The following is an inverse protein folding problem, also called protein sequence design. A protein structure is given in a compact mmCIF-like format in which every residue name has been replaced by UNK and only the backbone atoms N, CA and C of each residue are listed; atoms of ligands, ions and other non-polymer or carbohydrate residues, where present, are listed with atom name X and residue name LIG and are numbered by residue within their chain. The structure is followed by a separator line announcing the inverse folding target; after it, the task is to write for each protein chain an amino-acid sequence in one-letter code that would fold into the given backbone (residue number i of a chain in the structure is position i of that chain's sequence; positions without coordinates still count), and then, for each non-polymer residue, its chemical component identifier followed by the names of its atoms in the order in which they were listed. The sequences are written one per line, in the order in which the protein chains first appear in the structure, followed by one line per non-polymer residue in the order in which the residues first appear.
data_IF_067305015029
#
_entry.id   IF_067305015029
#
_cell.length_a   1.000
_cell.length_b   1.000
_cell.length_c   1.000
_cell.angle_alpha   90.00
_cell.angle_beta   90.00
_cell.angle_gamma   90.00
#
_symmetry.space_group_name_H-M   'P 1'
#
loop_
_entity.id
_entity.type
_entity.pdbx_description
1 polymer ?
#
# COMPACT_ATOMS: atom_id res chain seq x y z
N UNK A 1 22.02 -34.60 110.13
CA UNK A 1 21.49 -35.83 109.69
C UNK A 1 20.14 -35.91 110.36
N UNK A 2 19.21 -35.05 109.19
CA UNK A 2 17.55 -34.55 109.39
C UNK A 2 16.83 -36.34 109.77
N UNK A 3 15.74 -36.21 110.96
CA UNK A 3 15.22 -37.25 111.69
C UNK A 3 13.42 -37.15 110.71
N UNK A 4 13.84 -38.42 110.31
CA UNK A 4 12.11 -39.14 110.47
C UNK A 4 11.10 -38.26 111.21
N UNK A 5 9.83 -38.51 110.18
CA UNK A 5 8.74 -39.22 110.77
C UNK A 5 7.62 -38.54 111.84
N UNK A 6 6.07 -38.05 111.35
CA UNK A 6 4.95 -38.52 112.02
C UNK A 6 4.29 -37.85 113.51
N UNK A 7 3.36 -37.37 112.70
CA UNK A 7 2.06 -37.18 113.38
C UNK A 7 0.99 -36.44 113.18
N UNK A 8 -0.31 -36.40 112.28
CA UNK A 8 -1.37 -36.64 113.23
C UNK A 8 -2.30 -34.62 113.33
N UNK A 9 -3.26 -34.91 112.53
CA UNK A 9 -4.87 -35.25 113.35
C UNK A 9 -5.50 -33.74 113.12
N UNK A 10 -6.86 -33.74 112.97
CA UNK A 10 -8.22 -32.90 113.27
C UNK A 10 -8.01 -31.54 112.56
N UNK A 11 -8.91 -30.83 112.39
CA UNK A 11 -10.22 -31.03 112.37
C UNK A 11 -10.97 -29.91 111.32
N UNK A 12 -11.89 -30.43 110.54
CA UNK A 12 -13.11 -30.03 110.14
C UNK A 12 -13.49 -28.64 109.51
N UNK A 13 -13.87 -28.07 108.13
CA UNK A 13 -14.69 -27.14 108.37
C UNK A 13 -15.50 -26.73 106.91
N UNK A 14 -16.79 -27.34 106.41
CA UNK A 14 -17.86 -26.71 105.23
C UNK A 14 -17.63 -26.12 104.59
N UNK A 15 -18.22 -26.42 103.10
CA UNK A 15 -19.19 -26.05 102.40
C UNK A 15 -18.55 -26.42 100.63
N UNK A 16 -19.93 -27.09 100.02
CA UNK A 16 -21.26 -26.60 99.46
C UNK A 16 -21.96 -27.44 98.80
N UNK A 17 -23.03 -28.79 98.43
CA UNK A 17 -22.91 -29.78 97.90
C UNK A 17 -23.65 -28.56 96.41
N UNK A 18 -23.45 -28.68 95.37
CA UNK A 18 -24.63 -28.37 94.14
C UNK A 18 -24.71 -30.08 93.25
N UNK A 19 -25.68 -30.46 93.71
CA UNK A 19 -26.08 -31.54 92.67
C UNK A 19 -26.86 -30.83 91.39
N UNK A 20 -26.04 -30.96 90.58
CA UNK A 20 -26.42 -30.41 89.50
C UNK A 20 -26.92 -32.11 88.46
N UNK A 21 -28.30 -32.29 88.60
CA UNK A 21 -28.54 -33.56 87.23
C UNK A 21 -28.18 -33.34 86.23
N UNK A 22 -27.16 -33.86 85.99
CA UNK A 22 -27.54 -34.54 83.85
C UNK A 22 -28.22 -34.79 83.25
N UNK A 23 -29.54 -34.26 82.97
CA UNK A 23 -29.97 -35.01 82.17
C UNK A 23 -29.66 -35.35 81.01
N UNK A 24 -29.97 -36.67 80.52
CA UNK A 24 -29.63 -37.49 79.67
C UNK A 24 -28.81 -36.54 78.11
N UNK A 25 -27.52 -37.06 78.55
CA UNK A 25 -27.06 -36.12 76.76
C UNK A 25 -27.38 -36.97 75.51
N UNK A 26 -28.85 -36.35 75.08
CA UNK A 26 -28.84 -37.34 73.70
C UNK A 26 -27.59 -37.48 72.92
N UNK A 27 -27.06 -38.80 72.77
CA UNK A 27 -26.27 -38.93 71.33
C UNK A 27 -26.67 -38.23 70.33
N UNK A 28 -26.45 -37.31 69.71
CA UNK A 28 -27.02 -36.88 67.85
C UNK A 28 -25.98 -37.98 67.38
N UNK A 29 -26.57 -38.60 66.47
CA UNK A 29 -25.96 -39.53 65.72
C UNK A 29 -24.40 -38.84 64.94
N UNK A 30 -23.61 -39.14 64.95
CA UNK A 30 -22.36 -38.91 64.53
C UNK A 30 -22.83 -39.05 62.88
N UNK A 31 -22.91 -38.37 62.42
CA UNK A 31 -23.14 -37.64 61.23
C UNK A 31 -21.48 -38.26 60.35
N UNK A 32 -21.54 -39.77 59.76
CA UNK A 32 -20.53 -39.69 59.10
C UNK A 32 -20.45 -38.93 58.04
N UNK A 33 -18.99 -38.12 58.49
CA UNK A 33 -18.29 -37.63 56.97
C UNK A 33 -18.86 -37.84 56.04
N UNK A 34 -19.55 -37.74 54.90
CA UNK A 34 -19.37 -38.01 53.28
C UNK A 34 -18.32 -38.04 52.49
N UNK A 35 -17.52 -39.13 52.48
CA UNK A 35 -16.13 -39.08 51.92
C UNK A 35 -15.88 -38.51 50.65
N UNK A 36 -15.49 -37.59 50.67
CA UNK A 36 -15.05 -36.74 49.48
C UNK A 36 -14.71 -37.39 48.41
N UNK A 37 -15.49 -36.97 47.12
CA UNK A 37 -14.65 -38.10 45.99
C UNK A 37 -14.08 -36.46 44.99
N UNK A 38 -12.37 -37.48 44.58
CA UNK A 38 -11.69 -36.71 44.10
C UNK A 38 -11.93 -36.92 42.36
N UNK A 39 -11.93 -35.87 41.94
CA UNK A 39 -12.12 -35.58 40.42
C UNK A 39 -10.76 -34.59 39.80
N UNK A 40 -10.47 -35.46 38.43
CA UNK A 40 -8.94 -34.78 38.15
C UNK A 40 -9.89 -34.37 36.51
N UNK A 41 -9.33 -33.34 36.52
CA UNK A 41 -9.43 -32.69 34.90
C UNK A 41 -7.86 -32.70 34.50
N UNK A 42 -8.00 -33.35 33.07
CA UNK A 42 -6.64 -33.52 32.20
C UNK A 42 -7.22 -32.38 30.79
N UNK A 43 -5.86 -32.44 30.31
CA UNK A 43 -6.14 -31.90 28.88
C UNK A 43 -5.29 -32.19 28.14
N UNK A 44 -5.43 -32.83 26.68
CA UNK A 44 -4.67 -33.15 25.89
C UNK A 44 -4.48 -32.11 24.81
N UNK A 45 -3.57 -31.34 24.17
CA UNK A 45 -2.54 -31.58 24.79
C UNK A 45 -2.33 -30.88 26.59
N UNK A 46 -0.99 -31.44 27.04
CA UNK A 46 -1.17 -30.67 28.62
C UNK A 46 -0.78 -30.06 28.70
N UNK A 47 -1.39 -29.29 30.10
CA UNK A 47 -0.95 -27.97 30.53
C UNK A 47 -1.66 -26.36 29.47
N UNK A 48 -3.32 -26.87 28.98
CA UNK A 48 -3.49 -25.77 28.88
C UNK A 48 -5.28 -25.41 29.66
N UNK A 49 -5.52 -24.43 29.60
CA UNK A 49 -6.20 -23.44 30.17
C UNK A 49 -7.88 -24.23 30.78
N UNK A 50 -8.30 -24.65 31.74
CA UNK A 50 -9.50 -24.98 31.94
C UNK A 50 -10.47 -23.91 33.27
N UNK A 51 -11.30 -24.01 33.16
CA UNK A 51 -12.30 -23.65 34.57
C UNK A 51 -13.15 -24.55 34.87
N UNK A 52 -13.49 -24.07 36.26
CA UNK A 52 -14.17 -24.95 36.89
C UNK A 52 -14.84 -24.18 37.99
N UNK A 53 -16.54 -24.25 37.40
CA UNK A 53 -17.13 -23.10 38.17
C UNK A 53 -17.33 -21.96 37.76
N UNK A 54 -16.30 -21.91 36.84
CA UNK A 54 -15.73 -20.13 36.07
C UNK A 54 -14.53 -19.86 36.47
N UNK A 55 -13.79 -20.16 37.61
CA UNK A 55 -12.62 -20.74 38.01
C UNK A 55 -11.45 -20.54 37.28
N UNK A 56 -10.72 -20.25 36.77
CA UNK A 56 -9.38 -20.14 35.25
C UNK A 56 -8.59 -21.27 36.12
N UNK A 57 -7.84 -22.44 35.73
CA UNK A 57 -6.70 -23.05 36.57
C UNK A 57 -5.87 -23.78 35.28
N UNK A 58 -4.89 -24.00 35.67
CA UNK A 58 -4.15 -24.92 34.21
C UNK A 58 -4.16 -26.02 34.76
N UNK A 59 -4.56 -27.28 33.73
CA UNK A 59 -4.71 -28.74 33.90
C UNK A 59 -3.46 -29.30 33.54
N UNK A 60 -2.99 -30.23 34.39
CA UNK A 60 -3.77 -31.35 35.23
C UNK A 60 -4.11 -30.28 36.58
N UNK A 61 -5.13 -30.46 36.78
CA UNK A 61 -6.15 -30.25 38.28
C UNK A 61 -6.48 -31.30 38.66
N UNK A 62 -6.53 -31.34 40.36
CA UNK A 62 -7.43 -32.20 41.03
C UNK A 62 -7.62 -31.41 42.10
N UNK A 63 -9.13 -32.00 42.12
CA UNK A 63 -10.46 -31.44 43.16
C UNK A 63 -10.89 -32.31 43.72
N UNK A 64 -11.28 -32.28 45.26
CA UNK A 64 -12.56 -32.73 46.24
C UNK A 64 -13.60 -32.01 45.92
N UNK A 65 -14.70 -33.02 46.02
CA UNK A 65 -16.29 -32.60 45.91
C UNK A 65 -17.15 -33.56 46.70
N UNK A 66 -18.11 -32.62 47.66
CA UNK A 66 -19.06 -33.50 48.13
C UNK A 66 -19.63 -34.62 47.16
N UNK A 67 -20.14 -35.48 47.93
CA UNK A 67 -20.52 -36.83 47.19
C UNK A 67 -22.39 -36.05 46.45
N UNK A 68 -22.73 -36.26 45.24
CA UNK A 68 -24.15 -35.76 44.82
C UNK A 68 -24.14 -34.37 44.23
N UNK A 69 -23.12 -33.40 44.65
CA UNK A 69 -22.86 -32.24 44.27
C UNK A 69 -22.29 -31.95 42.47
N UNK A 70 -22.79 -31.03 41.93
CA UNK A 70 -22.67 -30.45 40.65
C UNK A 70 -21.57 -29.76 40.58
N UNK A 71 -20.75 -30.22 39.72
CA UNK A 71 -19.36 -28.71 39.26
C UNK A 71 -19.41 -28.71 37.56
N UNK A 72 -19.45 -27.16 37.35
CA UNK A 72 -19.49 -26.28 36.17
C UNK A 72 -18.15 -26.77 35.75
N UNK A 73 -17.29 -27.05 34.74
CA UNK A 73 -15.99 -27.30 33.81
C UNK A 73 -16.38 -26.90 32.81
N UNK A 74 -15.55 -26.28 32.20
CA UNK A 74 -15.23 -25.34 30.66
C UNK A 74 -13.98 -25.35 30.29
N UNK A 75 -13.56 -25.69 29.16
CA UNK A 75 -12.44 -25.30 28.38
C UNK A 75 -12.67 -24.02 27.43
N UNK A 76 -11.54 -22.91 27.52
CA UNK A 76 -11.58 -21.77 26.44
C UNK A 76 -11.16 -21.83 25.38
N UNK A 77 -12.03 -21.72 24.36
CA UNK A 77 -11.27 -21.70 23.26
C UNK A 77 -11.74 -21.44 21.42
N UNK A 78 -10.46 -21.33 20.67
CA UNK A 78 -9.36 -21.64 21.12
C UNK A 78 -8.17 -21.03 21.81
N UNK A 79 -7.15 -21.13 22.79
CA UNK A 79 -6.20 -20.73 22.96
C UNK A 79 -5.05 -20.91 22.42
N UNK A 80 -4.63 -19.38 22.27
CA UNK A 80 -3.56 -18.96 21.52
C UNK A 80 -2.37 -18.83 22.40
N UNK A 81 -0.54 -19.71 21.74
CA UNK A 81 -0.20 -19.51 22.41
C UNK A 81 1.50 -19.50 21.08
N UNK A 82 1.26 -17.97 21.06
CA UNK A 82 2.11 -17.70 19.86
C UNK A 82 1.80 -18.19 18.64
N UNK A 83 2.54 -18.83 17.81
CA UNK A 83 1.74 -18.80 16.37
C UNK A 83 1.47 -20.53 16.56
N UNK A 84 1.28 -20.83 17.43
CA UNK A 84 -0.05 -22.35 17.62
C UNK A 84 -1.58 -21.77 18.31
N UNK A 85 -2.50 -22.31 18.20
CA UNK A 85 -3.60 -22.71 18.46
C UNK A 85 -4.27 -23.92 19.00
N UNK A 86 -4.83 -24.28 20.08
CA UNK A 86 -5.41 -25.25 20.56
C UNK A 86 -7.00 -25.00 20.34
N UNK A 87 -7.83 -25.48 19.24
CA UNK A 87 -9.55 -25.46 19.39
C UNK A 87 -10.04 -27.02 20.03
N UNK A 88 -10.87 -26.65 21.09
CA UNK A 88 -11.69 -27.84 21.47
C UNK A 88 -12.44 -29.17 20.46
N UNK A 89 -11.99 -30.18 20.90
CA UNK A 89 -12.53 -31.25 20.18
C UNK A 89 -13.63 -31.54 20.63
N UNK A 90 -13.57 -32.34 21.75
CA UNK A 90 -14.06 -33.27 22.64
C UNK A 90 -13.36 -33.36 24.31
N UNK A 91 -14.69 -33.75 25.19
CA UNK A 91 -14.40 -33.81 26.01
C UNK A 91 -14.13 -35.36 26.03
N UNK A 92 -13.72 -36.60 27.03
CA UNK A 92 -13.12 -37.76 27.04
C UNK A 92 -15.13 -38.42 27.48
N UNK A 93 -15.75 -37.30 28.19
CA UNK A 93 -16.76 -38.28 28.39
C UNK A 93 -18.26 -37.34 27.37
N UNK A 94 -17.47 -37.38 26.11
CA UNK A 94 -18.33 -36.62 25.61
C UNK A 94 -19.25 -35.37 25.85
N UNK A 95 -19.05 -34.59 26.86
CA UNK A 95 -19.57 -33.41 27.32
C UNK A 95 -19.93 -32.13 26.16
N UNK A 96 -20.55 -31.21 26.22
CA UNK A 96 -20.34 -29.77 25.70
C UNK A 96 -18.94 -29.23 25.78
N UNK A 97 -18.44 -28.51 25.18
CA UNK A 97 -17.41 -27.56 25.55
C UNK A 97 -17.21 -26.91 27.28
N UNK A 98 -18.68 -26.45 27.48
CA UNK A 98 -19.03 -26.29 28.86
C UNK A 98 -20.00 -27.18 28.91
N UNK A 99 -20.40 -27.84 30.39
CA UNK A 99 -21.03 -28.74 30.78
C UNK A 99 -20.91 -28.84 32.42
N UNK A 100 -21.93 -29.73 32.61
CA UNK A 100 -21.90 -30.12 34.50
C UNK A 100 -21.28 -31.59 34.42
N UNK A 101 -20.36 -31.68 35.49
CA UNK A 101 -20.40 -32.92 35.86
C UNK A 101 -20.83 -33.22 37.70
N UNK A 102 -21.27 -34.53 37.56
CA UNK A 102 -21.33 -34.74 38.90
C UNK A 102 -20.38 -35.91 39.72
N UNK A 103 -20.25 -35.16 41.11
CA UNK A 103 -19.34 -35.97 41.75
C UNK A 103 -20.01 -36.85 42.77
N UNK A 104 -20.95 -38.29 41.92
CA UNK A 104 -21.08 -38.72 42.39
C UNK A 104 -19.65 -40.21 43.22
N UNK A 105 -19.16 -40.25 42.24
CA UNK A 105 -18.00 -41.07 41.77
C UNK A 105 -16.83 -40.40 41.98
N UNK A 106 -15.49 -40.94 42.11
CA UNK A 106 -14.18 -40.58 41.04
C UNK A 106 -14.00 -40.53 40.35
N UNK A 107 -13.24 -39.37 39.06
CA UNK A 107 -13.83 -39.38 37.87
C UNK A 107 -12.55 -38.71 37.24
N UNK A 108 -11.96 -38.89 36.43
CA UNK A 108 -11.24 -38.36 35.35
C UNK A 108 -11.97 -37.89 33.56
N UNK A 109 -11.63 -36.24 33.58
CA UNK A 109 -12.07 -36.02 32.58
C UNK A 109 -10.93 -35.40 31.75
N UNK A 110 -10.62 -35.25 30.71
CA UNK A 110 -9.48 -35.65 29.42
C UNK A 110 -10.59 -34.11 28.55
N UNK A 111 -9.91 -33.11 28.21
CA UNK A 111 -10.11 -32.43 26.37
C UNK A 111 -9.28 -32.41 26.04
N UNK A 112 -9.95 -33.24 24.67
CA UNK A 112 -8.92 -33.35 23.76
C UNK A 112 -9.03 -31.92 22.87
N UNK A 113 -7.98 -31.73 22.51
CA UNK A 113 -8.03 -30.28 21.49
C UNK A 113 -7.27 -30.70 20.14
N UNK A 114 -7.26 -29.95 19.24
CA UNK A 114 -7.09 -30.08 17.55
C UNK A 114 -5.82 -29.74 18.29
N UNK A 115 -4.51 -29.68 17.16
CA UNK A 115 -3.61 -28.59 17.08
C UNK A 115 -3.99 -27.81 15.61
N UNK A 116 -3.74 -26.34 15.41
CA UNK A 116 -3.47 -25.81 14.32
C UNK A 116 -2.60 -24.48 15.04
N UNK A 117 -1.53 -24.96 13.36
CA UNK A 117 -0.51 -23.55 13.28
C UNK A 117 -0.61 -22.63 12.41
N UNK A 118 -0.40 -21.31 12.87
CA UNK A 118 -0.49 -19.72 11.81
C UNK A 118 0.72 -20.32 10.59
N UNK A 119 0.05 -20.26 9.19
CA UNK A 119 0.60 -19.89 8.21
C UNK A 119 0.64 -18.66 7.92
N UNK A 120 1.31 -17.55 8.32
CA UNK A 120 1.58 -16.17 8.02
C UNK A 120 1.90 -15.84 6.15
N UNK A 121 1.34 -15.17 5.70
CA UNK A 121 1.35 -14.78 3.86
C UNK A 121 1.71 -13.63 4.40
N UNK A 122 2.77 -13.20 3.53
CA UNK A 122 3.37 -12.01 3.04
C UNK A 122 4.19 -12.15 1.47
N UNK A 123 3.65 -10.82 0.77
CA UNK A 123 4.37 -10.90 -0.64
C UNK A 123 5.43 -9.44 -0.34
N UNK A 124 6.67 -9.41 -0.98
CA UNK A 124 6.80 -8.56 -1.62
C UNK A 124 7.15 -8.20 -3.08
N UNK A 125 6.48 -6.82 -3.37
CA UNK A 125 6.31 -5.83 -2.92
C UNK A 125 5.00 -6.45 -1.99
N UNK A 126 4.59 -5.52 -0.69
CA UNK A 126 3.55 -5.67 0.12
C UNK A 126 1.75 -5.50 -0.69
N UNK A 127 1.13 -5.94 0.23
CA UNK A 127 -0.67 -5.53 -0.55
C UNK A 127 -0.85 -6.73 -2.00
N UNK A 128 -0.07 -7.35 -2.07
CA UNK A 128 -0.32 -8.36 -3.29
C UNK A 128 -1.39 -9.61 -2.80
N UNK A 129 -2.06 -10.50 -3.53
CA UNK A 129 -2.57 -11.64 -2.95
C UNK A 129 -1.85 -12.50 -3.49
N UNK A 130 -2.34 -13.67 -1.97
CA UNK A 130 -1.96 -14.96 -1.80
C UNK A 130 -3.26 -15.63 -2.10
N UNK A 131 -3.02 -16.78 -2.41
CA UNK A 131 -4.44 -18.08 -2.23
C UNK A 131 -3.92 -19.16 -1.47
N UNK A 132 -4.86 -19.40 -0.55
CA UNK A 132 -4.65 -20.85 -0.01
C UNK A 132 -6.21 -21.68 -0.25
N UNK A 133 -5.81 -23.24 -0.87
CA UNK A 133 -6.99 -23.43 -1.45
C UNK A 133 -7.86 -23.17 -2.51
N UNK A 134 -7.14 -22.24 -2.78
CA UNK A 134 -8.06 -20.95 -3.79
C UNK A 134 -8.75 -20.26 -3.13
N UNK A 135 -8.78 -19.83 -2.07
CA UNK A 135 -9.27 -18.78 -1.50
C UNK A 135 -8.24 -17.41 -1.13
N UNK A 136 -8.61 -16.77 -1.83
CA UNK A 136 -7.59 -14.84 -2.00
C UNK A 136 -7.41 -14.69 -0.67
N UNK A 137 -6.47 -14.07 -0.23
CA UNK A 137 -5.90 -13.37 0.99
C UNK A 137 -5.14 -12.06 0.54
N UNK A 138 -5.63 -10.93 0.89
CA UNK A 138 -4.77 -10.00 0.69
C UNK A 138 -3.74 -10.55 1.99
N UNK A 139 -2.09 -9.62 1.52
CA UNK A 139 -0.97 -9.74 2.41
C UNK A 139 -0.52 -8.73 3.53
N UNK A 140 -0.35 -8.48 4.23
CA UNK A 140 -0.17 -9.40 5.40
C UNK A 140 -1.32 -10.30 5.62
N UNK A 141 -1.42 -11.61 5.79
CA UNK A 141 -2.37 -12.57 6.30
C UNK A 141 -2.04 -13.48 7.30
N UNK A 142 -3.05 -13.74 8.08
CA UNK A 142 -2.36 -14.99 8.88
C UNK A 142 -4.23 -16.24 8.48
N UNK A 143 -3.55 -17.76 8.30
CA UNK A 143 -4.79 -18.55 8.02
C UNK A 143 -3.86 -19.50 8.96
N UNK A 144 -4.42 -19.85 9.83
CA UNK A 144 -4.47 -21.14 10.72
C UNK A 144 -4.90 -22.60 10.27
N UNK A 145 -4.06 -22.99 9.90
CA UNK A 145 -4.23 -24.87 9.31
C UNK A 145 -4.24 -26.14 10.61
N UNK A 146 -5.03 -26.70 10.06
CA UNK A 146 -4.99 -27.47 11.39
C UNK A 146 -4.00 -28.98 11.07
N UNK A 147 -3.21 -28.89 12.40
CA UNK A 147 -1.70 -29.93 12.18
C UNK A 147 -2.29 -31.24 11.41
N UNK A 148 -1.01 -32.11 10.73
CA UNK A 148 -0.96 -32.79 9.69
C UNK A 148 -1.54 -32.82 8.32
N UNK A 149 -2.30 -31.77 7.87
CA UNK A 149 -3.04 -31.28 6.60
C UNK A 149 -1.73 -30.85 5.70
N UNK A 150 -2.20 -30.55 4.87
CA UNK A 150 -1.39 -29.81 3.60
C UNK A 150 -2.41 -29.23 2.80
N UNK A 151 -2.01 -27.82 2.85
CA UNK A 151 -2.61 -27.01 2.00
C UNK A 151 -1.82 -26.55 0.52
N UNK A 152 -2.58 -25.61 -0.72
CA UNK A 152 -2.41 -25.51 -1.90
C UNK A 152 -2.23 -24.25 -1.56
N UNK A 153 -0.90 -23.73 -1.59
CA UNK A 153 -0.48 -22.18 -1.62
C UNK A 153 -0.38 -21.81 -3.02
N UNK A 154 -0.72 -20.37 -3.68
CA UNK A 154 -0.64 -20.00 -5.34
C UNK A 154 -0.76 -18.72 -4.74
N UNK A 155 0.62 -17.88 -5.53
CA UNK A 155 0.98 -16.61 -5.85
C UNK A 155 -0.14 -16.27 -7.54
N UNK A 156 -1.03 -15.72 -7.46
CA UNK A 156 -1.76 -15.36 -8.63
C UNK A 156 -0.84 -14.05 -9.34
N UNK A 157 -0.39 -14.62 -10.35
CA UNK A 157 0.52 -13.68 -11.35
C UNK A 157 -0.15 -13.85 -13.29
N UNK A 158 0.00 -12.63 -13.73
CA UNK A 158 0.20 -11.01 -13.42
C UNK A 158 -0.86 -10.60 -12.22
N UNK A 159 -0.22 -9.85 -11.18
CA UNK A 159 -0.92 -8.97 -10.53
C UNK A 159 -0.88 -7.74 -10.84
N UNK A 160 -2.00 -6.77 -10.36
CA UNK A 160 -2.15 -5.14 -10.53
C UNK A 160 -2.87 -4.56 -12.05
N UNK A 161 -3.27 -3.64 -12.21
CA UNK A 161 -3.70 -2.59 -13.20
C UNK A 161 -2.76 -2.00 -14.40
N UNK A 162 -3.29 -1.69 -15.38
CA UNK A 162 -2.99 -0.39 -15.84
C UNK A 162 -1.54 -0.56 -15.81
N UNK A 163 -0.35 0.50 -16.08
CA UNK A 163 0.71 0.14 -16.48
C UNK A 163 1.74 -0.54 -15.57
N UNK A 164 1.27 -0.86 -14.13
CA UNK A 164 2.39 -1.90 -13.05
C UNK A 164 1.46 -3.40 -13.54
N UNK A 165 2.31 -4.14 -13.69
CA UNK A 165 2.48 -5.50 -13.05
C UNK A 165 3.39 -6.25 -12.19
N UNK A 166 2.93 -6.93 -11.39
CA UNK A 166 3.83 -7.63 -10.54
C UNK A 166 3.61 -9.22 -10.57
N UNK A 167 4.92 -9.27 -11.35
CA UNK A 167 5.17 -10.78 -11.94
C UNK A 167 6.28 -12.06 -11.58
N UNK A 168 5.53 -12.85 -10.68
CA UNK A 168 5.87 -13.82 -9.45
C UNK A 168 7.46 -14.01 -9.91
N UNK A 169 8.35 -14.05 -9.21
CA UNK A 169 9.59 -14.78 -9.63
C UNK A 169 9.64 -15.77 -8.26
N UNK A 170 9.39 -15.76 -7.48
CA UNK A 170 9.98 -17.22 -6.45
C UNK A 170 9.11 -16.70 -4.83
N UNK A 171 9.13 -18.22 -4.34
CA UNK A 171 8.52 -18.28 -2.87
C UNK A 171 9.80 -18.14 -1.86
N UNK A 172 9.71 -17.43 -0.58
CA UNK A 172 10.78 -17.57 -0.03
C UNK A 172 11.30 -18.97 0.58
N UNK A 173 10.41 -20.02 0.41
CA UNK A 173 10.86 -21.65 0.58
C UNK A 173 11.00 -22.68 -0.84
N UNK A 174 11.27 -21.74 -2.18
CA UNK A 174 11.99 -22.24 -3.19
C UNK A 174 11.14 -22.94 -3.85
N UNK A 175 9.10 -22.69 -3.04
CA UNK A 175 8.46 -23.51 -4.70
C UNK A 175 8.12 -22.60 -5.22
N UNK A 176 7.18 -23.40 -6.33
CA UNK A 176 6.80 -22.88 -7.69
C UNK A 176 5.44 -22.01 -7.14
N UNK A 177 5.06 -21.47 -8.22
CA UNK A 177 4.09 -20.16 -8.34
C UNK A 177 2.99 -21.04 -7.41
N UNK A 178 2.51 -22.13 -7.73
CA UNK A 178 1.57 -22.58 -6.96
C UNK A 178 2.51 -24.05 -6.70
N UNK A 179 1.94 -24.28 -5.47
CA UNK A 179 2.51 -25.78 -4.57
C UNK A 179 2.22 -25.83 -3.59
N UNK A 180 2.57 -27.12 -2.47
CA UNK A 180 1.78 -27.40 -1.47
C UNK A 180 2.50 -27.11 -0.02
N UNK A 181 1.95 -26.47 0.81
CA UNK A 181 2.99 -26.59 2.26
C UNK A 181 2.12 -27.56 3.11
N UNK A 182 2.68 -27.83 3.91
CA UNK A 182 2.78 -29.04 5.06
C UNK A 182 2.05 -28.09 6.13
N UNK A 183 0.94 -28.23 6.68
CA UNK A 183 1.14 -27.78 8.33
C UNK A 183 1.17 -28.45 9.44
N UNK A 184 2.52 -29.00 9.38
CA UNK A 184 3.09 -29.75 10.31
C UNK A 184 4.04 -28.55 11.57
N UNK A 185 3.85 -27.21 11.53
CA UNK A 185 4.56 -26.33 12.00
C UNK A 185 4.07 -24.97 11.85
N UNK A 186 4.29 -24.27 12.64
CA UNK A 186 3.86 -22.97 12.05
C UNK A 186 5.21 -22.22 10.82
N UNK A 187 4.11 -20.99 10.12
CA UNK A 187 4.88 -21.27 8.83
C UNK A 187 5.07 -20.06 8.27
N UNK A 188 5.81 -19.22 7.82
CA UNK A 188 6.04 -17.78 7.21
C UNK A 188 6.41 -18.12 6.06
N UNK A 189 5.31 -17.46 4.32
CA UNK A 189 5.26 -17.74 3.41
C UNK A 189 5.60 -15.92 3.08
N UNK A 190 6.91 -15.80 2.09
CA UNK A 190 6.81 -14.54 1.35
C UNK A 190 7.06 -14.96 -0.15
N UNK A 191 5.92 -14.41 -0.91
CA UNK A 191 5.74 -14.13 -2.61
C UNK A 191 6.42 -13.49 -3.01
N UNK A 192 7.87 -13.44 -3.71
CA UNK A 192 8.53 -12.30 -3.77
C UNK A 192 7.95 -11.57 -5.63
N UNK A 193 7.95 -10.68 -5.91
CA UNK A 193 7.36 -10.35 -7.16
C UNK A 193 8.28 -9.44 -7.95
N UNK A 194 8.82 -9.44 -9.58
CA UNK A 194 9.33 -8.26 -9.69
C UNK A 194 8.16 -7.04 -10.31
N UNK A 195 8.37 -5.87 -10.34
CA UNK A 195 7.49 -4.54 -10.66
C UNK A 195 7.76 -4.62 -12.61
N UNK A 196 6.98 -4.90 -13.29
CA UNK A 196 7.12 -4.64 -14.58
C UNK A 196 6.18 -3.05 -14.83
N UNK A 197 6.81 -2.14 -15.85
CA UNK A 197 5.84 -1.16 -16.07
C UNK A 197 5.84 -1.03 -17.68
N UNK A 198 4.81 -0.37 -17.79
CA UNK A 198 4.54 -0.01 -19.55
C UNK A 198 4.48 1.25 -19.54
N UNK A 199 5.47 1.45 -20.62
CA UNK A 199 5.66 2.71 -20.74
C UNK A 199 4.87 3.14 -22.52
N UNK A 200 4.20 3.96 -22.64
CA UNK A 200 3.97 4.99 -23.74
C UNK A 200 4.67 5.63 -24.24
N UNK A 201 4.70 5.86 -25.82
CA UNK A 201 5.38 6.79 -26.60
C UNK A 201 4.16 7.16 -27.51
N UNK A 202 4.29 8.61 -27.66
CA UNK A 202 3.00 9.17 -28.42
C UNK A 202 3.75 10.11 -29.38
N UNK A 203 3.56 10.69 -30.05
CA UNK A 203 3.78 11.91 -31.03
C UNK A 203 2.57 13.53 -31.15
N UNK A 204 2.90 14.71 -31.30
CA UNK A 204 2.28 15.42 -31.08
C UNK A 204 1.22 15.11 -32.46
N UNK A 205 1.41 14.93 -33.52
CA UNK A 205 0.52 14.36 -34.83
C UNK A 205 0.37 13.57 -34.83
N UNK A 206 -0.52 12.53 -35.26
CA UNK A 206 -0.79 11.44 -35.46
C UNK A 206 -0.19 10.82 -37.20
N UNK A 207 1.09 10.60 -37.45
CA UNK A 207 1.77 9.85 -38.36
C UNK A 207 2.55 8.64 -37.45
N UNK A 208 2.18 7.97 -38.42
CA UNK A 208 3.58 6.44 -38.08
C UNK A 208 5.07 6.92 -38.12
N UNK A 209 5.35 8.05 -37.32
CA UNK A 209 6.35 8.09 -37.05
C UNK A 209 7.54 7.02 -36.11
N UNK A 210 8.63 7.31 -36.39
CA UNK A 210 9.49 5.83 -35.13
C UNK A 210 10.56 6.78 -34.44
N UNK A 211 10.46 5.99 -33.30
CA UNK A 211 10.99 6.46 -32.19
C UNK A 211 12.17 4.64 -32.06
N UNK A 212 13.43 5.06 -31.67
CA UNK A 212 14.53 3.54 -31.47
C UNK A 212 14.01 3.61 -30.07
N UNK A 213 14.03 2.27 -28.78
CA UNK A 213 13.83 1.99 -27.97
C UNK A 213 14.85 0.72 -27.44
N UNK A 214 16.09 1.57 -26.72
CA UNK A 214 17.22 0.91 -26.92
C UNK A 214 17.96 0.26 -28.22
N UNK A 215 18.06 1.20 -29.25
CA UNK A 215 18.18 0.70 -30.67
C UNK A 215 17.36 0.37 -31.67
N UNK A 216 16.10 -0.13 -30.92
CA UNK A 216 15.44 -1.33 -31.81
C UNK A 216 14.03 -0.33 -31.89
N UNK A 217 14.09 0.03 -33.44
CA UNK A 217 12.66 0.74 -33.94
C UNK A 217 11.84 0.58 -34.16
N UNK A 218 10.71 1.39 -33.50
CA UNK A 218 9.01 1.18 -33.07
C UNK A 218 8.13 2.28 -33.64
N UNK A 219 7.25 2.11 -34.39
CA UNK A 219 6.06 3.00 -35.05
C UNK A 219 5.20 3.71 -33.91
N UNK A 220 4.92 4.75 -33.73
CA UNK A 220 3.93 5.88 -32.96
C UNK A 220 2.32 5.44 -33.00
N UNK A 221 1.43 5.41 -32.19
CA UNK A 221 2.18 5.20 -31.19
C UNK A 221 2.79 4.00 -30.61
N UNK A 222 3.69 3.83 -30.05
CA UNK A 222 4.21 3.09 -29.31
C UNK A 222 4.20 2.34 -27.77
N UNK A 223 4.33 1.08 -27.36
CA UNK A 223 4.34 0.77 -25.87
C UNK A 223 5.72 0.08 -26.09
N UNK A 224 6.13 -0.36 -24.76
CA UNK A 224 7.34 -1.14 -24.32
C UNK A 224 6.57 -1.52 -22.52
N UNK A 225 7.23 -2.76 -22.72
CA UNK A 225 7.58 -2.94 -21.18
C UNK A 225 9.14 -3.09 -20.48
N UNK A 226 9.51 -2.59 -19.45
CA UNK A 226 10.54 -2.48 -18.29
C UNK A 226 10.48 -2.76 -17.19
N UNK A 227 11.30 -3.79 -16.51
CA UNK A 227 11.19 -3.62 -15.30
C UNK A 227 11.70 -2.66 -14.54
N UNK A 228 11.28 -2.22 -13.01
CA UNK A 228 11.18 -1.52 -12.39
C UNK A 228 12.82 -1.20 -11.90
N UNK A 229 13.49 -0.29 -11.77
CA UNK A 229 14.44 0.89 -11.66
C UNK A 229 15.65 0.51 -13.14
N UNK A 230 15.38 -0.12 -13.86
CA UNK A 230 16.21 -0.23 -15.04
C UNK A 230 15.89 0.75 -15.97
N UNK A 231 16.96 0.68 -16.66
CA UNK A 231 17.72 1.79 -17.53
C UNK A 231 17.05 1.40 -18.89
N UNK A 232 16.39 2.64 -19.69
CA UNK A 232 16.33 2.62 -21.13
C UNK A 232 16.88 3.86 -22.06
N UNK A 233 16.96 3.48 -23.46
CA UNK A 233 17.47 4.62 -24.03
C UNK A 233 16.73 4.88 -24.91
N UNK A 234 16.30 5.91 -24.93
CA UNK A 234 15.16 6.24 -26.47
C UNK A 234 15.59 7.54 -27.18
N UNK A 235 15.85 7.26 -28.64
CA UNK A 235 16.13 7.96 -29.29
C UNK A 235 15.49 8.21 -30.59
N UNK A 236 15.36 9.52 -31.29
CA UNK A 236 14.49 9.66 -32.57
C UNK A 236 15.48 9.80 -33.68
N UNK A 237 15.79 8.95 -35.14
CA UNK A 237 16.70 9.05 -36.44
C UNK A 237 15.32 10.26 -36.76
N UNK A 238 16.64 11.52 -36.77
CA UNK A 238 15.58 12.91 -37.58
C UNK A 238 16.52 12.89 -38.98
N UNK A 239 16.29 13.63 -40.16
CA UNK A 239 14.79 13.37 -40.43
C UNK A 239 14.02 12.48 -40.94
N UNK A 240 12.39 12.35 -40.72
CA UNK A 240 11.96 11.54 -40.97
C UNK A 240 10.91 11.54 -42.39
N UNK A 241 10.92 10.37 -43.47
CA UNK A 241 9.56 10.82 -44.41
C UNK A 241 8.86 10.38 -44.41
N UNK A 242 7.86 10.48 -43.83
CA UNK A 242 6.52 9.52 -43.22
C UNK A 242 5.21 10.75 -44.35
N UNK A 243 4.60 9.76 -45.33
CA UNK A 243 3.40 10.51 -46.21
C UNK A 243 3.64 11.38 -47.21
N UNK A 244 4.98 11.28 -47.77
CA UNK A 244 5.41 12.11 -49.04
C UNK A 244 5.94 13.39 -48.38
N UNK A 245 5.98 13.40 -46.65
CA UNK A 245 6.31 14.86 -46.26
C UNK A 245 8.06 14.36 -45.24
N UNK A 246 8.62 15.43 -45.62
CA UNK A 246 9.69 15.41 -44.22
C UNK A 246 9.52 15.90 -43.29
N UNK A 247 9.75 15.20 -42.19
CA UNK A 247 9.54 15.78 -40.48
C UNK A 247 10.80 15.81 -40.07
N UNK A 248 10.99 17.03 -39.58
CA UNK A 248 12.07 17.40 -38.20
C UNK A 248 11.65 16.76 -36.70
N UNK A 249 12.48 16.11 -36.25
CA UNK A 249 12.00 15.77 -34.52
C UNK A 249 12.59 17.64 -33.79
N UNK A 250 11.86 17.86 -33.08
CA UNK A 250 11.79 19.34 -32.47
C UNK A 250 12.04 19.08 -31.39
N UNK A 251 11.95 17.73 -30.48
CA UNK A 251 12.48 17.93 -29.18
C UNK A 251 11.17 16.96 -28.70
N UNK A 252 11.25 16.36 -27.30
CA UNK A 252 10.73 15.73 -26.25
C UNK A 252 9.55 16.66 -25.80
N UNK A 253 8.28 16.37 -25.69
CA UNK A 253 7.82 17.40 -24.69
C UNK A 253 7.87 17.58 -23.35
N UNK A 254 9.17 17.09 -22.69
CA UNK A 254 9.44 16.94 -21.22
C UNK A 254 11.01 17.76 -21.51
N UNK A 255 11.18 18.52 -22.63
CA UNK A 255 12.49 19.28 -22.97
C UNK A 255 13.28 18.23 -22.90
N UNK A 256 13.44 16.50 -22.77
CA UNK A 256 14.68 15.81 -22.74
C UNK A 256 15.58 15.95 -23.54
N UNK A 257 16.82 15.01 -23.87
CA UNK A 257 17.54 15.45 -24.57
C UNK A 257 17.56 14.60 -25.86
N UNK A 258 18.03 14.02 -27.18
CA UNK A 258 17.77 12.98 -28.14
C UNK A 258 19.39 12.44 -28.52
N UNK A 259 20.03 11.23 -28.38
CA UNK A 259 19.15 10.53 -27.27
C UNK A 259 19.18 10.48 -25.61
N UNK A 260 17.95 10.14 -25.10
CA UNK A 260 17.77 10.29 -23.59
C UNK A 260 17.79 8.52 -23.14
N UNK A 261 18.75 8.97 -21.72
CA UNK A 261 18.57 7.34 -21.01
C UNK A 261 16.86 7.61 -20.11
N UNK A 262 16.30 6.77 -19.70
CA UNK A 262 14.59 6.89 -18.43
C UNK A 262 15.31 5.97 -17.72
N UNK A 263 15.17 5.93 -16.31
CA UNK A 263 14.86 5.34 -15.79
C UNK A 263 13.47 4.56 -15.75
N UNK A 264 12.81 3.31 -15.70
CA UNK A 264 11.74 3.10 -15.57
C UNK A 264 11.45 2.68 -13.67
N UNK A 265 11.04 4.08 -12.96
CA UNK A 265 11.06 4.30 -11.72
C UNK A 265 8.91 4.37 -11.86
N UNK A 266 8.45 4.58 -12.69
CA UNK A 266 6.89 5.19 -12.25
C UNK A 266 6.41 4.57 -13.91
N UNK A 267 5.51 4.73 -14.40
CA UNK A 267 4.26 4.93 -15.44
C UNK A 267 4.67 6.16 -16.09
N UNK A 268 5.24 6.06 -17.17
CA UNK A 268 5.56 7.13 -17.84
C UNK A 268 4.93 7.32 -18.90
N UNK A 269 4.06 8.50 -19.40
CA UNK A 269 4.42 8.51 -21.05
C UNK A 269 5.44 9.90 -21.70
N UNK A 270 5.86 9.39 -22.74
CA UNK A 270 6.66 10.20 -23.25
C UNK A 270 5.96 10.65 -24.66
N UNK A 271 6.35 12.24 -25.11
CA UNK A 271 6.06 12.39 -26.48
C UNK A 271 6.68 13.26 -27.09
N UNK A 272 7.12 12.64 -28.46
CA UNK A 272 7.81 12.78 -29.77
C UNK A 272 7.43 14.41 -30.47
N UNK A 273 8.18 15.64 -30.36
CA UNK A 273 7.26 16.68 -31.15
C UNK A 273 8.05 16.38 -32.70
N UNK A 274 7.05 16.40 -33.51
CA UNK A 274 7.80 16.73 -34.45
C UNK A 274 6.96 18.25 -35.54
N UNK A 275 8.19 18.44 -36.85
CA UNK A 275 7.22 19.62 -37.69
C UNK A 275 7.89 19.18 -38.67
N UNK A 276 6.84 19.32 -39.57
CA UNK A 276 7.13 19.51 -41.28
C UNK A 276 7.95 20.46 -41.99
N UNK A 277 9.06 19.77 -42.54
CA UNK A 277 9.85 20.10 -42.99
C UNK A 277 9.87 21.38 -44.24
N UNK A 278 9.40 22.68 -44.32
CA UNK A 278 9.45 23.33 -45.49
C UNK A 278 10.67 23.36 -46.19
N UNK A 279 10.56 22.89 -47.55
CA UNK A 279 11.64 23.22 -48.18
C UNK A 279 11.60 24.72 -48.50
N UNK A 280 12.82 25.44 -49.13
CA UNK A 280 12.36 26.47 -49.89
C UNK A 280 11.57 26.90 -50.56
N UNK A 281 10.52 27.37 -50.64
CA UNK A 281 9.59 27.40 -51.42
C UNK A 281 9.73 27.79 -53.04
N UNK A 282 9.52 27.39 -53.96
CA UNK A 282 9.31 27.31 -55.42
C UNK A 282 9.75 28.96 -55.36
N UNK A 283 11.07 29.23 -55.84
CA UNK A 283 12.17 30.66 -55.88
C UNK A 283 10.46 31.46 -56.44
N UNK A 284 10.54 32.64 -55.94
CA UNK A 284 9.40 33.75 -56.80
C UNK A 284 10.09 33.57 -57.95
N UNK A 285 9.09 33.31 -59.05
CA UNK A 285 9.23 33.62 -60.65
C UNK A 285 10.54 35.01 -60.28
N UNK A 286 11.27 34.87 -61.36
CA UNK A 286 12.69 36.40 -61.71
C UNK A 286 11.75 37.37 -62.05
N UNK A 287 11.65 38.54 -60.87
CA UNK A 287 10.79 39.72 -61.19
C UNK A 287 10.97 40.03 -62.44
N UNK A 288 9.88 40.72 -63.18
CA UNK A 288 10.39 40.85 -64.47
C UNK A 288 11.14 42.17 -64.48
N UNK A 289 12.13 42.27 -65.92
CA UNK A 289 13.42 43.47 -65.43
C UNK A 289 12.92 44.54 -65.02
N UNK A 290 13.08 44.99 -64.23
CA UNK A 290 13.22 46.31 -63.03
C UNK A 290 13.22 47.52 -64.01
N UNK A 291 14.33 47.42 -65.21
CA UNK A 291 14.75 48.16 -66.15
C UNK A 291 13.55 48.92 -66.91
N UNK A 292 12.40 48.20 -66.93
CA UNK A 292 10.53 49.12 -67.56
C UNK A 292 10.43 49.39 -67.06
N UNK A 293 10.06 49.12 -65.28
CA UNK A 293 9.68 50.60 -64.12
C UNK A 293 10.30 51.66 -64.24
N UNK A 294 12.09 51.19 -63.88
CA UNK A 294 12.79 52.46 -63.49
C UNK A 294 12.68 53.29 -65.10
N UNK A 295 12.50 52.76 -66.09
CA UNK A 295 12.57 54.20 -67.53
C UNK A 295 11.36 54.86 -67.20
N UNK A 296 10.61 53.88 -66.80
CA UNK A 296 9.23 54.81 -66.78
C UNK A 296 8.73 55.38 -65.57
N UNK A 297 9.29 55.35 -64.55
CA UNK A 297 9.55 55.98 -63.62
C UNK A 297 10.44 57.51 -63.74
N UNK A 298 11.46 57.48 -64.71
CA UNK A 298 12.73 58.42 -64.95
C UNK A 298 11.74 59.17 -65.39
N UNK A 299 10.93 58.88 -66.26
CA UNK A 299 10.30 59.61 -67.54
C UNK A 299 9.07 60.19 -67.29
N UNK A 300 8.44 59.95 -65.98
CA UNK A 300 7.65 60.46 -65.06
C UNK A 300 8.51 61.54 -64.66
N UNK A 301 8.68 61.07 -63.90
CA UNK A 301 9.62 62.33 -63.12
C UNK A 301 10.58 63.07 -64.04
N UNK A 302 10.77 63.38 -65.15
CA UNK A 302 11.08 64.04 -65.91
C UNK A 302 9.96 64.92 -66.07
N UNK A 303 8.94 64.50 -66.43
CA UNK A 303 7.45 65.13 -67.45
C UNK A 303 7.37 65.65 -65.90
N UNK A 304 6.94 65.52 -64.36
CA UNK A 304 6.99 66.37 -62.88
C UNK A 304 7.62 67.33 -63.20
N UNK A 305 9.11 67.01 -63.00
CA UNK A 305 10.16 67.93 -62.73
C UNK A 305 10.11 69.20 -63.65
N UNK A 306 10.03 68.62 -64.92
CA UNK A 306 9.47 69.91 -65.78
C UNK A 306 8.10 70.60 -65.90
N UNK A 307 7.26 69.99 -65.62
CA UNK A 307 5.78 70.08 -64.95
C UNK A 307 5.93 71.12 -63.96
N UNK A 308 6.75 71.01 -63.18
CA UNK A 308 7.14 71.55 -61.62
C UNK A 308 8.18 72.99 -61.84
N UNK A 309 9.08 72.57 -63.05
CA UNK A 309 9.79 73.99 -63.31
C UNK A 309 8.98 74.71 -64.24
N UNK A 310 8.56 74.63 -64.99
CA UNK A 310 7.38 75.19 -65.93
C UNK A 310 6.32 76.30 -64.51
N UNK A 311 5.60 75.44 -63.53
CA UNK A 311 5.52 75.91 -62.46
C UNK A 311 5.76 76.57 -61.46
N UNK A 312 7.21 76.42 -61.35
CA UNK A 312 7.77 77.41 -60.84
C UNK A 312 8.19 78.38 -60.91
N UNK A 313 8.59 78.67 -62.33
CA UNK A 313 8.85 80.22 -63.26
C UNK A 313 7.94 81.05 -63.60
N UNK A 314 6.15 80.41 -62.73
CA UNK A 314 5.16 81.31 -62.87
C UNK A 314 4.91 81.42 -61.60
N UNK A 315 5.20 81.98 -60.38
CA UNK A 315 4.45 82.05 -59.08
C UNK A 315 5.54 83.14 -58.46
N UNK A 316 5.32 84.35 -58.07
CA UNK A 316 5.81 85.20 -57.32
C UNK A 316 5.25 85.43 -56.28
N UNK A 317 6.22 85.19 -55.36
CA UNK A 317 5.93 85.48 -53.89
C UNK A 317 5.19 84.26 -53.37
N UNK A 318 5.48 84.30 -51.50
CA UNK A 318 5.92 84.88 -50.63
C UNK A 318 6.31 83.44 -48.58
N UNK A 319 7.01 83.49 -47.93
CA UNK A 319 7.69 82.78 -47.67
C UNK A 319 6.99 81.44 -46.46
N UNK A 320 7.83 80.53 -46.17
CA UNK A 320 7.67 79.59 -44.70
C UNK A 320 6.85 80.07 -43.77
N UNK A 321 6.65 78.73 -43.40
CA UNK A 321 6.22 78.27 -42.12
C UNK A 321 6.93 77.22 -41.50
N UNK A 322 7.86 77.33 -40.72
CA UNK A 322 8.51 75.78 -40.10
C UNK A 322 7.60 74.92 -39.05
N UNK A 323 7.43 74.01 -39.27
CA UNK A 323 6.64 73.18 -37.90
C UNK A 323 7.58 72.36 -37.19
N UNK A 324 7.78 72.57 -35.59
CA UNK A 324 8.72 71.74 -34.76
C UNK A 324 7.65 70.61 -34.65
N UNK A 325 8.45 69.42 -34.18
CA UNK A 325 8.13 67.79 -33.55
C UNK A 325 7.65 68.40 -32.47
N UNK A 326 6.09 67.21 -32.28
CA UNK A 326 5.97 67.09 -30.68
C UNK A 326 6.63 65.82 -30.30
N UNK A 327 7.00 65.65 -28.59
CA UNK A 327 7.57 64.85 -28.29
C UNK A 327 6.40 63.41 -27.83
N UNK A 328 6.42 62.47 -28.19
CA UNK A 328 6.05 61.08 -27.54
C UNK A 328 6.18 61.31 -26.56
N UNK A 329 5.21 61.09 -25.62
CA UNK A 329 5.55 60.87 -24.30
C UNK A 329 5.28 58.79 -24.22
N UNK A 330 6.11 57.88 -23.95
CA UNK A 330 6.07 56.46 -23.29
C UNK A 330 5.52 56.30 -21.74
N UNK A 331 3.97 56.16 -22.00
CA UNK A 331 3.81 55.69 -20.96
C UNK A 331 4.25 54.12 -20.98
N UNK A 332 4.69 53.91 -19.79
CA UNK A 332 4.69 52.79 -19.13
C UNK A 332 4.18 52.36 -17.84
N UNK A 333 3.88 51.12 -17.95
CA UNK A 333 2.70 50.53 -17.32
C UNK A 333 3.89 50.08 -16.25
N UNK A 334 3.49 50.56 -15.02
CA UNK A 334 3.90 49.61 -13.87
C UNK A 334 2.80 48.18 -13.77
N UNK A 335 3.20 47.40 -13.74
CA UNK A 335 2.58 46.05 -13.57
C UNK A 335 2.92 45.24 -12.50
N UNK A 336 2.27 45.32 -11.44
CA UNK A 336 2.55 44.26 -10.00
C UNK A 336 2.41 43.20 -10.55
N UNK A 337 3.25 42.26 -10.98
CA UNK A 337 3.05 40.65 -11.21
C UNK A 337 2.91 39.77 -9.65
N UNK A 338 1.78 39.34 -10.04
CA UNK A 338 0.93 38.53 -9.04
C UNK A 338 2.03 37.15 -8.83
N UNK A 339 2.63 37.01 -7.68
CA UNK A 339 3.33 35.67 -7.56
C UNK A 339 2.34 33.99 -7.64
N UNK A 340 2.85 33.64 -8.57
CA UNK A 340 2.43 32.04 -8.05
C UNK A 340 2.04 31.19 -6.67
N UNK A 341 0.75 31.09 -6.16
CA UNK A 341 0.91 30.65 -4.62
C UNK A 341 1.62 29.32 -4.39
N UNK A 342 1.60 28.52 -5.23
CA UNK A 342 1.96 27.23 -5.11
C UNK A 342 3.65 27.21 -5.12
N UNK A 343 4.70 28.18 -5.90
CA UNK A 343 5.80 27.94 -6.76
C UNK A 343 6.62 29.17 -6.54
N UNK A 344 5.72 30.27 -6.30
CA UNK A 344 6.48 32.49 -5.27
C UNK A 344 6.94 32.71 -7.12
N UNK A 345 6.53 32.18 -8.38
CA UNK A 345 6.87 32.79 -9.49
C UNK A 345 6.46 33.58 -10.04
N UNK A 346 6.70 34.49 -10.80
CA UNK A 346 5.89 35.81 -11.43
C UNK A 346 4.91 35.12 -12.08
N UNK A 347 3.36 36.06 -12.22
CA UNK A 347 2.64 35.63 -12.84
C UNK A 347 1.91 36.62 -13.34
N UNK A 348 1.73 36.35 -15.09
CA UNK A 348 1.31 37.71 -15.81
C UNK A 348 -0.66 37.55 -15.49
N UNK A 349 -1.72 38.87 -14.86
CA UNK A 349 -2.88 38.60 -14.55
C UNK A 349 -3.50 37.74 -15.26
N UNK A 350 -3.11 37.41 -17.09
CA UNK A 350 -4.25 36.87 -17.49
C UNK A 350 -3.96 35.23 -17.79
N UNK A 351 -3.00 34.41 -16.83
CA UNK A 351 -2.76 33.33 -17.09
C UNK A 351 -4.29 32.49 -16.29
N UNK A 352 -4.39 31.37 -16.75
CA UNK A 352 -5.10 30.19 -16.25
C UNK A 352 -4.54 29.64 -15.66
N UNK A 353 -3.41 29.13 -15.81
CA UNK A 353 -2.40 28.30 -15.53
C UNK A 353 -1.08 28.58 -14.90
N UNK A 354 -0.36 27.93 -14.31
CA UNK A 354 1.16 28.20 -13.91
C UNK A 354 1.97 27.57 -14.83
N UNK A 355 2.92 28.10 -16.11
CA UNK A 355 3.62 27.49 -16.83
C UNK A 355 4.60 26.89 -16.55
N UNK A 356 5.22 27.08 -15.11
CA UNK A 356 6.13 26.32 -14.41
C UNK A 356 5.95 25.15 -13.74
N UNK A 357 4.86 25.23 -12.94
CA UNK A 357 4.27 23.90 -11.96
C UNK A 357 3.01 23.71 -12.50
N UNK A 358 2.45 23.64 -13.73
CA UNK A 358 0.92 23.44 -13.63
C UNK A 358 -0.47 23.83 -13.15
N UNK A 359 -0.29 24.58 -11.67
CA UNK A 359 -1.60 24.72 -10.84
C UNK A 359 -2.06 25.80 -11.67
N UNK A 360 -3.64 25.96 -11.28
CA UNK A 360 -4.54 26.97 -11.77
C UNK A 360 -4.01 28.26 -10.98
N UNK A 361 -4.29 29.16 -11.69
CA UNK A 361 -4.53 30.46 -11.02
C UNK A 361 -5.21 30.99 -10.58
N UNK A 362 -6.70 30.70 -10.64
CA UNK A 362 -7.76 31.29 -10.36
C UNK A 362 -8.27 30.35 -9.50
#
# INVERSE_FOLDING_TARGET
MHRALSAGLLVLATLLALTVSIKGARAEPSAAIPKANTISIATSPASLLIQVNGTPAMAPLSFSCDPATNRSINVPSPQVNGSTRYAFLNWSDGGSQNHTISCAAPGNFTAYFSIEYALSLNTDPSSLTVEVDGLAYATPSVVWCLSGTIHGVNAPSPQGANASRFIFLNWNDGGGQLHTVPCDSPRSLVAFFRITLTIFIFSNIQQPFQVNVDGIPRVLPAEFTCDFGTDRVLSVTTPQTVSNSTWRFTGWSDFGPNPRTIQCDGPGNYSANFERVVGPGPNPPPSPPIVAFVILAIVVAIIVILGVVLWMTNRKGSPMASAVPVPFQVRTPASLATRCSNCGSPAAQDWTYCMVCGASLR
#
